data_IF_943593426156
#
_entry.id   IF_943593426156
#
_cell.length_a   1.000
_cell.length_b   1.000
_cell.length_c   1.000
_cell.angle_alpha   90.00
_cell.angle_beta   90.00
_cell.angle_gamma   90.00
#
_symmetry.space_group_name_H-M   'P 1'
#
loop_
_entity.id
_entity.type
_entity.pdbx_description
1 polymer ?
#
# COMPACT_ATOMS: atom_id res chain seq x y z
N UNK A 1 -20.70 18.56 -10.97
CA UNK A 1 -19.40 17.46 -11.13
C UNK A 1 -19.46 18.15 -9.10
N UNK A 2 -19.80 16.40 -8.71
CA UNK A 2 -19.07 16.62 -7.18
C UNK A 2 -17.77 16.93 -7.14
N UNK A 3 -17.62 18.04 -6.10
CA UNK A 3 -16.84 18.50 -5.81
C UNK A 3 -15.44 16.95 -5.22
N UNK A 4 -13.84 17.04 -4.83
CA UNK A 4 -13.04 16.19 -4.47
C UNK A 4 -13.43 16.73 -3.00
N UNK A 5 -13.34 15.80 -1.85
CA UNK A 5 -13.35 15.60 -0.50
C UNK A 5 -12.48 15.99 -0.10
N UNK A 6 -11.34 15.98 -0.54
CA UNK A 6 -10.00 16.80 0.39
C UNK A 6 -9.82 18.02 -0.44
N UNK A 7 -10.31 19.32 0.07
CA UNK A 7 -10.00 20.44 -0.56
C UNK A 7 -9.14 21.55 -0.25
N UNK A 8 -8.26 22.11 -0.89
CA UNK A 8 -7.34 22.96 -0.24
C UNK A 8 -6.06 22.05 -0.92
N UNK A 9 -4.66 23.04 -0.54
CA UNK A 9 -3.41 22.37 -0.87
C UNK A 9 -2.73 21.86 0.35
N UNK A 10 -3.13 22.13 1.33
CA UNK A 10 -2.19 21.98 3.01
C UNK A 10 -3.43 20.50 3.11
N UNK A 11 -4.16 20.35 2.30
CA UNK A 11 -5.11 18.77 3.37
C UNK A 11 -3.87 17.66 3.56
N UNK A 12 -4.40 17.34 4.53
CA UNK A 12 -3.54 15.84 5.51
C UNK A 12 -3.30 14.77 4.55
N UNK A 13 -4.29 14.56 3.45
CA UNK A 13 -4.53 13.34 2.56
C UNK A 13 -3.14 13.40 1.64
N UNK A 14 -3.08 11.96 1.68
CA UNK A 14 -1.60 11.38 1.02
C UNK A 14 -1.84 11.76 -0.48
N UNK A 15 -0.36 12.02 -1.12
CA UNK A 15 -0.59 12.36 -2.64
C UNK A 15 -1.67 11.43 -3.20
N UNK A 16 -1.49 9.70 -2.87
CA UNK A 16 -2.55 9.46 -3.90
C UNK A 16 -3.78 9.03 -3.86
N UNK A 17 -3.74 9.77 -2.36
CA UNK A 17 -5.94 9.43 -1.86
C UNK A 17 -6.81 9.56 -2.58
N UNK A 18 -7.29 9.27 -2.45
CA UNK A 18 -8.70 9.05 -3.80
C UNK A 18 -9.16 10.44 -3.21
N UNK A 19 -9.54 11.15 -1.55
CA UNK A 19 -10.04 12.14 -1.48
C UNK A 19 -9.93 13.20 -2.38
N UNK A 20 -8.53 13.17 -2.87
CA UNK A 20 -8.05 14.36 -3.60
C UNK A 20 -8.98 14.75 -5.16
N UNK A 21 -9.38 13.63 -5.61
CA UNK A 21 -9.98 13.71 -6.67
C UNK A 21 -11.40 13.38 -6.74
N UNK A 22 -11.71 12.45 -6.17
CA UNK A 22 -12.88 12.39 -5.77
C UNK A 22 -14.02 12.23 -4.53
N UNK A 23 -15.66 13.04 -4.59
CA UNK A 23 -15.89 13.38 -3.83
C UNK A 23 -16.26 11.93 -2.44
N UNK A 24 -17.00 12.61 -1.68
CA UNK A 24 -16.47 11.08 -0.48
C UNK A 24 -17.65 10.32 -0.58
N UNK A 25 -18.66 10.18 -1.55
CA UNK A 25 -19.34 8.66 -1.84
C UNK A 25 -18.95 8.54 -3.06
N UNK A 26 -17.87 8.42 -3.68
CA UNK A 26 -17.24 7.75 -4.38
C UNK A 26 -16.17 7.30 -4.00
N UNK A 27 -16.13 7.27 -2.47
CA UNK A 27 -14.30 6.06 -2.07
C UNK A 27 -15.29 5.65 -0.91
N UNK A 28 -14.84 4.62 -0.27
CA UNK A 28 -14.66 3.72 1.08
C UNK A 28 -13.26 4.11 2.07
N UNK A 29 -13.16 4.16 3.23
CA UNK A 29 -12.33 4.14 4.21
C UNK A 29 -12.16 2.88 4.81
N UNK A 30 -11.23 2.30 4.69
CA UNK A 30 -10.82 1.07 5.44
C UNK A 30 -9.82 1.76 6.89
N UNK A 31 -9.80 0.93 7.87
CA UNK A 31 -9.22 1.35 9.12
C UNK A 31 -8.31 0.90 9.04
N UNK A 32 -7.16 -0.01 8.46
CA UNK A 32 -6.09 -0.16 7.85
C UNK A 32 -5.71 -1.03 6.25
N UNK A 33 -5.04 -0.85 5.80
CA UNK A 33 -4.57 -1.64 4.67
C UNK A 33 -5.07 -3.34 4.58
N UNK A 34 -5.52 -3.62 3.79
CA UNK A 34 -6.06 -4.98 3.87
C UNK A 34 -5.87 -5.81 2.25
N UNK A 35 -5.45 -6.73 2.32
CA UNK A 35 -5.69 -7.26 1.20
C UNK A 35 -6.37 -8.09 0.10
N UNK A 36 -7.54 -7.40 0.41
CA UNK A 36 -9.00 -7.00 0.10
C UNK A 36 -8.87 -6.05 -1.08
N UNK A 37 -8.35 -5.05 -0.73
CA UNK A 37 -8.18 -3.47 -1.12
C UNK A 37 -6.36 -3.51 -1.90
N UNK A 38 -6.48 -4.20 -2.59
CA UNK A 38 -5.09 -4.13 -3.66
C UNK A 38 -4.71 -2.94 -4.64
N UNK A 39 -3.56 -2.56 -4.01
CA UNK A 39 -3.04 -0.96 -4.87
C UNK A 39 -2.61 -1.92 -6.22
N UNK A 40 -3.50 -0.45 -7.10
CA UNK A 40 -3.35 -0.90 -8.60
C UNK A 40 -2.49 0.31 -9.61
N UNK A 41 -1.50 0.04 -9.66
CA UNK A 41 -0.29 1.09 -10.24
C UNK A 41 -0.54 1.88 -11.09
N UNK A 42 -1.97 2.04 -12.06
CA UNK A 42 -2.40 2.11 -13.16
C UNK A 42 -2.83 3.72 -12.86
N UNK A 43 -3.23 3.88 -11.82
CA UNK A 43 -4.13 5.17 -11.07
C UNK A 43 -3.48 6.03 -9.84
N UNK A 44 -3.00 4.56 -8.99
CA UNK A 44 -2.42 4.29 -7.41
C UNK A 44 -3.37 4.24 -6.43
N UNK A 45 -4.49 4.05 -6.85
CA UNK A 45 -5.87 3.60 -6.12
C UNK A 45 -5.41 2.53 -5.29
N UNK A 46 -6.13 1.62 -3.78
CA UNK A 46 -6.57 1.04 -3.32
C UNK A 46 -8.07 0.45 -3.86
N UNK A 47 -8.41 -0.72 -4.21
CA UNK A 47 -9.82 -0.99 -4.82
C UNK A 47 -10.30 -1.91 -3.75
N UNK A 48 -11.63 -2.03 -3.73
CA UNK A 48 -12.22 -3.13 -3.13
C UNK A 48 -12.68 -4.33 -4.52
N UNK A 49 -13.32 -5.41 -3.79
CA UNK A 49 -13.60 -6.26 -4.73
C UNK A 49 -14.67 -5.91 -6.20
N UNK A 50 -15.54 -4.95 -5.57
CA UNK A 50 -16.54 -3.86 -5.88
C UNK A 50 -15.57 -3.07 -6.98
N UNK A 51 -14.89 -2.65 -7.06
CA UNK A 51 -13.76 -1.83 -7.48
C UNK A 51 -14.07 0.13 -7.34
N UNK A 52 -14.49 -0.21 -5.84
CA UNK A 52 -14.77 1.21 -5.18
C UNK A 52 -13.17 1.60 -4.85
N UNK A 53 -12.77 2.88 -5.23
CA UNK A 53 -11.33 3.43 -4.30
C UNK A 53 -11.67 3.39 -2.80
N UNK A 54 -10.29 2.93 -2.46
CA UNK A 54 -10.14 3.12 -0.95
C UNK A 54 -9.07 3.46 -0.03
N UNK A 55 -9.32 4.68 0.55
CA UNK A 55 -8.63 5.12 1.66
C UNK A 55 -8.43 4.49 2.82
N UNK A 56 -7.29 4.53 3.06
CA UNK A 56 -6.54 3.22 4.19
C UNK A 56 -6.01 4.23 5.52
N UNK A 57 -6.36 5.18 5.44
CA UNK A 57 -6.23 6.03 6.30
C UNK A 57 -7.09 7.46 6.84
N UNK A 58 -7.86 6.87 8.01
CA UNK A 58 -9.19 7.31 8.14
C UNK A 58 -8.66 8.70 9.10
N UNK A 59 -7.89 8.33 10.11
CA UNK A 59 -7.01 9.86 10.12
C UNK A 59 -7.08 10.96 9.64
N UNK A 60 -6.06 10.70 8.31
CA UNK A 60 -5.74 11.93 7.62
C UNK A 60 -6.89 12.59 6.38
N UNK A 61 -7.93 11.54 6.19
CA UNK A 61 -9.29 11.93 6.02
C UNK A 61 -10.41 12.64 6.83
N UNK A 62 -9.78 12.31 8.09
CA UNK A 62 -11.12 13.14 9.32
C UNK A 62 -12.26 12.05 9.76
N UNK A 63 -12.23 11.13 9.05
CA UNK A 63 -13.55 10.09 8.92
C UNK A 63 -13.35 8.80 9.43
N UNK A 64 -14.85 8.53 10.24
CA UNK A 64 -14.64 7.23 10.78
C UNK A 64 -14.21 5.98 9.75
N UNK A 65 -13.75 4.53 9.87
CA UNK A 65 -13.53 3.46 8.56
C UNK A 65 -14.78 3.27 8.74
N UNK A 66 -15.36 3.46 7.25
CA UNK A 66 -16.85 2.56 6.86
C UNK A 66 -16.73 0.72 6.88
N UNK A 67 -15.64 0.87 6.84
CA UNK A 67 -14.57 -1.55 6.74
C UNK A 67 -14.09 -1.58 7.76
N UNK A 68 -13.54 -2.71 8.22
CA UNK A 68 -12.61 -3.00 8.72
C UNK A 68 -11.69 -4.17 8.06
N UNK A 69 -10.83 -3.91 7.96
CA UNK A 69 -9.92 -4.84 7.48
C UNK A 69 -9.64 -5.88 8.08
N UNK A 70 -10.17 -7.59 7.74
CA UNK A 70 -9.63 -8.23 7.66
C UNK A 70 -8.43 -8.92 8.56
N UNK A 71 -8.35 -9.87 9.20
CA UNK A 71 -7.10 -10.71 9.78
C UNK A 71 -6.01 -10.46 8.95
N UNK A 72 -4.86 -10.25 9.00
CA UNK A 72 -3.92 -10.93 8.02
C UNK A 72 -3.98 -12.24 7.67
N UNK A 73 -3.57 -12.63 5.98
CA UNK A 73 -3.70 -13.82 5.73
C UNK A 73 -2.68 -15.19 6.68
N UNK A 74 -2.48 -15.99 6.97
CA UNK A 74 -1.22 -16.94 7.60
C UNK A 74 -0.48 -16.64 6.48
N UNK A 75 0.68 -16.66 6.18
CA UNK A 75 2.04 -16.66 5.30
C UNK A 75 2.64 -18.20 5.15
N UNK A 76 2.22 -18.60 3.80
CA UNK A 76 2.65 -19.69 3.40
C UNK A 76 3.68 -20.33 3.92
N UNK A 77 3.15 -21.32 4.16
CA UNK A 77 4.79 -22.11 4.86
C UNK A 77 6.81 -21.69 4.08
N UNK A 78 7.23 -21.00 4.51
CA UNK A 78 7.99 -20.65 3.69
C UNK A 78 8.64 -22.19 3.42
N UNK A 79 9.11 -22.36 2.03
CA UNK A 79 9.55 -23.90 1.62
C UNK A 79 11.41 -23.45 1.68
N UNK A 80 11.72 -24.11 2.24
CA UNK A 80 13.41 -24.10 2.79
C UNK A 80 13.93 -23.22 1.64
N UNK A 81 14.21 -22.10 1.61
CA UNK A 81 15.07 -21.61 0.58
C UNK A 81 16.89 -22.35 0.26
N UNK A 82 17.24 -22.59 -0.53
CA UNK A 82 18.62 -23.49 -0.81
C UNK A 82 19.49 -22.24 -0.85
N UNK A 83 20.48 -23.02 0.81
CA UNK A 83 21.65 -22.10 0.91
C UNK A 83 22.15 -21.74 -0.36
N UNK A 84 22.47 -20.35 -0.38
CA UNK A 84 23.75 -20.03 -0.96
C UNK A 84 25.26 -20.87 -1.19
N UNK A 85 25.49 -21.82 -1.80
CA UNK A 85 27.15 -22.07 -2.01
C UNK A 85 27.61 -21.12 -2.11
N UNK A 86 28.88 -20.42 -0.69
CA UNK A 86 29.69 -19.63 -1.08
C UNK A 86 30.70 -20.01 -2.26
N UNK A 87 30.75 -18.77 -3.14
CA UNK A 87 31.75 -19.01 -4.42
C UNK A 87 33.40 -18.80 -3.32
N UNK A 88 34.18 -20.44 -3.38
CA UNK A 88 35.36 -19.92 -2.86
C UNK A 88 36.26 -19.30 -3.72
N UNK A 89 37.41 -18.07 -3.16
CA UNK A 89 38.22 -17.89 -3.86
C UNK A 89 38.30 -16.16 -4.17
N UNK A 90 38.83 -15.62 -3.76
CA UNK A 90 39.54 -14.21 -3.80
C UNK A 90 40.93 -14.64 -2.85
N UNK A 91 41.98 -15.26 -3.69
CA UNK A 91 43.26 -14.55 -3.01
C UNK A 91 43.81 -13.27 -3.78
N UNK A 92 44.13 -12.24 -2.98
CA UNK A 92 45.23 -11.24 -3.88
C UNK A 92 46.37 -11.49 -4.16
N UNK A 93 46.95 -11.39 -5.29
CA UNK A 93 48.34 -11.95 -5.34
C UNK A 93 49.34 -10.89 -5.11
N UNK A 94 49.85 -10.62 -3.73
CA UNK A 94 50.51 -9.76 -2.99
C UNK A 94 52.07 -10.42 -4.23
N UNK A 95 52.06 -9.12 -5.19
CA UNK A 95 53.48 -9.11 -5.85
C UNK A 95 54.61 -8.11 -4.66
N UNK A 96 55.34 -9.32 -4.25
CA UNK A 96 57.11 -8.82 -4.03
C UNK A 96 57.83 -8.10 -4.42
N UNK A 97 58.43 -7.12 -4.01
CA UNK A 97 59.62 -6.27 -4.37
C UNK A 97 60.13 -5.81 -3.14
#
# INVERSE_FOLDING_TARGET
>A
MSEPFAQGEDHPACGICPSKRLPREAFVVYDRPSWECPFDPADGYRYTADRTPACVHPHKVGLEPDRIAPPPKDAPAAEPEATPRRRRGWLPSFRAR
#
